data_IF_589518751126
#
_entry.id   IF_589518751126
#
_cell.length_a   1.000
_cell.length_b   1.000
_cell.length_c   1.000
_cell.angle_alpha   90.00
_cell.angle_beta   90.00
_cell.angle_gamma   90.00
#
_symmetry.space_group_name_H-M   'P 1'
#
loop_
_entity.id
_entity.type
_entity.pdbx_description
1 polymer ?
#
# COMPACT_ATOMS: atom_id res chain seq x y z
N UNK A 1 -26.42 -12.22 -22.71
CA UNK A 1 -27.26 -11.11 -22.29
C UNK A 1 -25.63 -10.40 -21.82
N UNK A 2 -25.48 -9.25 -22.74
CA UNK A 2 -23.94 -8.07 -22.92
C UNK A 2 -23.79 -7.66 -21.80
N UNK A 3 -23.52 -7.60 -20.39
CA UNK A 3 -23.09 -6.76 -19.51
C UNK A 3 -22.31 -5.67 -20.07
N UNK A 4 -22.43 -4.36 -20.11
CA UNK A 4 -22.15 -3.11 -20.60
C UNK A 4 -21.28 -3.14 -19.35
N UNK A 5 -19.70 -3.18 -19.62
CA UNK A 5 -18.53 -2.79 -18.59
C UNK A 5 -18.90 -1.37 -18.14
N UNK A 6 -19.70 -0.69 -17.30
CA UNK A 6 -19.80 -0.08 -17.01
C UNK A 6 -18.14 0.79 -16.22
N UNK A 7 -17.12 1.51 -17.40
CA UNK A 7 -16.11 2.43 -17.23
C UNK A 7 -16.26 3.54 -16.16
N UNK A 8 -15.61 3.63 -15.09
CA UNK A 8 -15.88 5.00 -14.07
C UNK A 8 -15.38 6.40 -14.80
N UNK A 9 -16.18 6.78 -15.24
CA UNK A 9 -15.78 8.06 -15.57
C UNK A 9 -15.61 9.47 -14.76
N UNK A 10 -16.00 9.02 -13.23
CA UNK A 10 -15.75 10.37 -12.18
C UNK A 10 -15.48 9.06 -10.97
N UNK A 11 -16.45 8.03 -10.50
CA UNK A 11 -16.00 7.38 -9.60
C UNK A 11 -16.74 5.73 -10.19
N UNK A 12 -16.56 4.51 -9.60
CA UNK A 12 -16.63 3.40 -10.03
C UNK A 12 -18.04 3.46 -8.69
N UNK A 13 -19.46 2.81 -9.51
CA UNK A 13 -20.61 2.26 -8.32
C UNK A 13 -20.13 1.52 -7.37
N UNK A 14 -20.23 1.57 -5.96
CA UNK A 14 -20.16 0.56 -5.04
C UNK A 14 -20.79 -0.29 -4.91
N UNK A 15 -20.52 -1.54 -4.31
CA UNK A 15 -21.01 -2.94 -4.17
C UNK A 15 -20.07 -3.25 -2.64
N UNK A 16 -20.96 -4.56 -2.68
CA UNK A 16 -20.03 -5.40 -1.46
C UNK A 16 -19.91 -6.70 -2.23
N UNK A 17 -18.54 -7.18 -0.97
CA UNK A 17 -18.19 -8.30 -1.42
C UNK A 17 -18.97 -9.83 -1.82
N UNK A 18 -20.21 -9.72 -0.96
CA UNK A 18 -21.23 -10.60 -1.52
C UNK A 18 -21.91 -10.49 -2.83
N UNK A 19 -22.33 -9.49 -2.77
CA UNK A 19 -23.06 -9.09 -3.77
C UNK A 19 -22.32 -9.52 -5.44
N UNK A 20 -20.79 -9.40 -5.25
CA UNK A 20 -20.36 -9.78 -6.62
C UNK A 20 -19.39 -10.93 -6.68
N UNK A 21 -19.92 -12.01 -5.21
CA UNK A 21 -19.34 -12.90 -5.65
C UNK A 21 -17.97 -13.19 -4.58
N UNK A 22 -17.25 -12.19 -3.87
CA UNK A 22 -16.58 -12.11 -3.47
C UNK A 22 -16.31 -12.83 -1.40
N UNK A 23 -15.55 -13.48 -0.73
CA UNK A 23 -16.06 -13.93 0.26
C UNK A 23 -15.35 -12.54 1.13
N UNK A 24 -15.85 -12.49 1.79
CA UNK A 24 -15.53 -10.90 3.22
C UNK A 24 -15.09 -10.65 3.77
N UNK A 25 -14.55 -12.46 4.31
CA UNK A 25 -13.81 -12.59 5.72
C UNK A 25 -12.43 -12.60 5.24
N UNK A 26 -12.15 -13.22 3.86
CA UNK A 26 -10.62 -13.39 3.11
C UNK A 26 -9.97 -11.83 3.18
N UNK A 27 -10.85 -11.08 2.24
CA UNK A 27 -10.76 -9.58 2.24
C UNK A 27 -10.62 -8.98 3.46
N UNK A 28 -11.19 -8.80 4.50
CA UNK A 28 -10.92 -8.52 6.01
C UNK A 28 -9.62 -9.19 6.38
N UNK A 29 -9.27 -10.60 6.60
CA UNK A 29 -8.10 -11.22 7.11
C UNK A 29 -7.10 -10.65 6.25
N UNK A 30 -7.15 -9.97 5.11
CA UNK A 30 -5.74 -9.64 4.27
C UNK A 30 -6.02 -7.97 4.90
N UNK A 31 -7.08 -7.40 4.81
CA UNK A 31 -6.77 -5.94 5.28
C UNK A 31 -6.31 -5.97 6.66
N UNK A 32 -6.57 -6.98 7.98
CA UNK A 32 -5.59 -6.77 9.17
C UNK A 32 -4.48 -6.95 8.96
N UNK A 33 -4.10 -8.16 8.27
CA UNK A 33 -2.54 -8.75 7.49
C UNK A 33 -1.65 -7.35 6.97
N UNK A 34 -2.29 -6.64 6.39
CA UNK A 34 -1.75 -5.32 5.79
C UNK A 34 -1.42 -3.97 7.02
N UNK A 35 -2.88 -3.71 7.19
CA UNK A 35 -2.76 -3.12 8.83
C UNK A 35 -1.39 -3.70 9.79
N UNK A 36 -1.32 -4.90 10.14
CA UNK A 36 -0.28 -5.26 10.85
C UNK A 36 1.27 -5.13 10.33
N UNK A 37 1.46 -4.74 8.86
CA UNK A 37 2.99 -4.72 8.09
C UNK A 37 2.96 -5.92 7.69
N UNK A 38 2.43 -6.88 7.88
CA UNK A 38 2.98 -8.20 7.53
C UNK A 38 3.48 -8.35 5.86
N UNK A 39 2.62 -7.38 5.41
CA UNK A 39 3.81 -7.18 3.65
C UNK A 39 4.20 -5.82 3.82
N UNK A 40 4.84 -4.98 4.64
CA UNK A 40 5.54 -4.28 4.47
C UNK A 40 4.76 -2.50 4.45
N UNK A 41 5.37 -1.76 3.55
CA UNK A 41 4.46 -0.97 4.17
C UNK A 41 3.34 -0.42 2.89
N UNK A 42 2.60 -0.84 3.12
CA UNK A 42 1.61 -0.78 1.74
C UNK A 42 0.86 0.30 2.11
N UNK A 43 -0.22 1.38 1.41
CA UNK A 43 -0.66 1.88 1.53
C UNK A 43 -2.35 2.45 1.09
N UNK A 44 -2.42 1.55 0.58
CA UNK A 44 -4.21 1.16 0.10
C UNK A 44 -4.19 0.11 -0.71
N UNK A 45 -4.84 -0.65 -0.84
CA UNK A 45 -5.74 -2.09 -1.12
C UNK A 45 -7.75 -1.10 -1.93
N UNK A 46 -7.45 -1.65 -2.97
CA UNK A 46 -8.42 -1.07 -4.10
C UNK A 46 -8.80 -2.82 -4.72
N UNK A 47 -10.05 -3.22 -4.20
CA UNK A 47 -10.54 -4.57 -5.08
C UNK A 47 -12.03 -4.18 -5.73
N UNK A 48 -11.59 -4.37 -6.88
CA UNK A 48 -13.14 -4.27 -8.05
C UNK A 48 -13.61 -5.38 -8.64
N UNK A 49 -14.56 -5.81 -8.63
CA UNK A 49 -14.76 -6.57 -9.45
C UNK A 49 -16.16 -6.52 -10.27
N UNK A 50 -16.47 -6.89 -11.61
CA UNK A 50 -17.43 -6.61 -12.72
C UNK A 50 -17.55 -5.31 -12.66
N UNK A 51 -16.79 -4.22 -12.12
CA UNK A 51 -16.95 -2.79 -12.69
C UNK A 51 -17.26 -2.34 -11.52
N UNK A 52 -17.63 -2.72 -10.21
CA UNK A 52 -17.86 -2.08 -8.81
C UNK A 52 -17.01 -1.89 -7.88
N UNK A 53 -16.22 -1.03 -7.07
CA UNK A 53 -15.47 -1.04 -6.13
C UNK A 53 -16.52 -1.88 -5.03
N UNK A 54 -15.64 -2.55 -4.42
CA UNK A 54 -16.07 -3.53 -3.15
C UNK A 54 -15.50 -3.59 -2.55
N UNK A 55 -14.09 -3.41 -2.05
CA UNK A 55 -13.29 -2.76 -0.63
C UNK A 55 -12.36 -1.72 -1.53
N UNK A 56 -12.00 -0.80 -0.10
CA UNK A 56 -10.90 0.18 -0.40
C UNK A 56 -10.32 0.42 1.20
N UNK A 57 -9.50 0.80 1.33
CA UNK A 57 -8.85 0.50 2.49
C UNK A 57 -7.45 1.69 2.03
N UNK A 58 -7.18 2.45 2.69
CA UNK A 58 -6.12 3.74 2.97
C UNK A 58 -4.89 2.94 4.55
N UNK A 59 -3.54 2.82 4.44
CA UNK A 59 -3.10 2.52 5.46
C UNK A 59 -2.06 3.43 5.67
N UNK A 60 -2.20 5.15 6.63
CA UNK A 60 -1.22 5.80 6.80
C UNK A 60 0.02 5.14 7.36
N UNK A 61 0.83 5.60 7.05
CA UNK A 61 2.31 5.81 7.26
C UNK A 61 3.09 6.96 7.56
N UNK A 62 4.03 7.12 8.47
CA UNK A 62 5.01 8.19 8.62
C UNK A 62 6.43 7.58 8.19
N UNK A 63 6.08 8.27 6.84
CA UNK A 63 7.58 7.77 6.21
C UNK A 63 8.92 8.23 6.64
N UNK A 64 8.57 10.04 6.89
CA UNK A 64 9.72 10.55 7.86
C UNK A 64 9.93 9.96 8.73
N UNK A 65 9.40 9.65 9.71
CA UNK A 65 9.29 8.35 10.62
C UNK A 65 10.42 7.30 10.05
N UNK A 66 9.47 6.22 9.47
CA UNK A 66 10.33 5.16 9.48
C UNK A 66 11.39 5.20 8.49
N UNK A 67 11.76 6.45 7.71
CA UNK A 67 12.93 6.41 6.88
C UNK A 67 14.05 7.02 8.11
N UNK A 68 13.61 8.16 8.57
CA UNK A 68 14.46 8.35 10.20
C UNK A 68 14.78 7.49 11.06
N UNK A 69 14.33 6.15 11.64
CA UNK A 69 14.27 4.75 12.06
C UNK A 69 15.30 3.99 11.33
N UNK A 70 15.06 3.84 10.11
CA UNK A 70 15.79 2.78 9.18
C UNK A 70 17.37 3.27 8.53
N UNK A 71 17.38 4.69 8.69
CA UNK A 71 18.58 5.56 8.32
C UNK A 71 19.35 5.49 9.85
N UNK A 72 18.72 4.68 11.16
CA UNK A 72 19.33 5.05 12.18
C UNK A 72 19.54 3.46 12.76
N UNK A 73 18.73 2.43 12.09
CA UNK A 73 19.36 1.17 12.40
C UNK A 73 20.75 0.55 12.49
N UNK A 74 21.09 0.16 12.77
CA UNK A 74 22.98 -0.54 12.92
C UNK A 74 22.74 -2.07 11.87
N UNK A 75 23.52 -2.09 10.63
CA UNK A 75 23.49 -3.07 9.62
C UNK A 75 23.56 -2.98 8.43
N UNK A 76 24.67 -4.21 7.70
CA UNK A 76 25.67 -4.12 6.58
C UNK A 76 24.63 -3.40 5.72
N UNK A 77 23.02 -2.93 5.82
CA UNK A 77 22.23 -2.50 4.82
C UNK A 77 21.76 -1.26 5.02
N UNK A 78 22.41 -0.33 6.37
CA UNK A 78 22.23 0.81 6.74
C UNK A 78 23.75 1.14 6.93
N UNK A 79 24.54 1.67 5.60
CA UNK A 79 25.53 2.28 5.30
C UNK A 79 25.62 3.65 6.62
N UNK A 80 26.52 3.79 7.45
CA UNK A 80 27.05 4.77 8.22
C UNK A 80 28.28 5.62 7.82
N UNK A 81 28.74 5.29 6.72
CA UNK A 81 29.87 5.59 6.28
C UNK A 81 30.01 6.90 5.89
N UNK A 82 30.95 7.91 5.46
CA UNK A 82 31.23 9.33 5.63
C UNK A 82 29.73 9.88 4.20
N UNK A 83 29.35 10.56 4.14
CA UNK A 83 28.53 11.46 2.92
C UNK A 83 29.31 10.81 1.81
N UNK A 84 28.08 10.56 0.42
CA UNK A 84 28.69 10.18 -0.51
C UNK A 84 27.54 9.35 -1.14
N UNK A 85 27.77 9.08 -2.56
CA UNK A 85 26.87 8.60 -3.82
C UNK A 85 26.65 6.75 -2.95
N UNK A 86 27.41 6.33 -2.04
CA UNK A 86 26.94 4.62 -1.76
C UNK A 86 26.40 4.87 -0.20
N UNK A 87 26.49 6.44 0.31
CA UNK A 87 25.04 5.99 1.89
C UNK A 87 23.58 6.14 1.10
N UNK A 88 22.84 5.49 0.82
CA UNK A 88 21.98 5.68 0.56
C UNK A 88 20.20 6.68 1.30
N UNK A 89 21.82 6.97 2.89
CA UNK A 89 20.40 8.21 3.78
C UNK A 89 21.28 9.45 3.37
N UNK A 90 22.00 9.93 2.96
CA UNK A 90 22.39 10.88 2.97
C UNK A 90 21.67 11.78 1.57
N UNK A 91 21.07 12.71 2.44
CA UNK A 91 20.12 13.69 1.55
C UNK A 91 20.83 14.38 0.10
N UNK A 92 21.94 14.76 0.19
CA UNK A 92 22.49 15.54 -0.42
C UNK A 92 22.99 14.69 -1.96
N UNK A 93 22.94 13.25 -1.90
CA UNK A 93 22.99 12.53 -2.53
C UNK A 93 21.92 11.51 -3.43
N UNK A 94 21.08 11.76 -2.61
CA UNK A 94 19.64 10.79 -2.98
C UNK A 94 18.53 12.11 -1.77
N UNK A 95 18.46 13.01 -2.42
CA UNK A 95 17.43 13.46 -2.36
C UNK A 95 16.13 12.70 -2.56
N UNK A 96 14.89 13.15 -1.45
CA UNK A 96 13.25 12.28 -1.13
C UNK A 96 13.99 10.68 -0.95
#
# INVERSE_FOLDING_TARGET
>A
MTAQIQWPRTAWPASTPQAVGLDAQALAELDSDIAAGKYGYVDSMLVIRGGQLVYERSYRHDYDRIYGDDGAAPGPAHFRGPPGPYNYFDPWWHPF
#
